data_IF_565020475592
#
_entry.id   IF_565020475592
#
_cell.length_a   1.000
_cell.length_b   1.000
_cell.length_c   1.000
_cell.angle_alpha   90.00
_cell.angle_beta   90.00
_cell.angle_gamma   90.00
#
_symmetry.space_group_name_H-M   'P 1'
#
loop_
_entity.id
_entity.type
_entity.pdbx_description
1 polymer ?
#
# COMPACT_ATOMS: atom_id res chain seq x y z
N UNK A 1 4.18 -21.05 -84.74
CA UNK A 1 3.50 -21.34 -83.80
C UNK A 1 4.41 -22.38 -82.54
N UNK A 2 4.90 -21.31 -82.45
CA UNK A 2 5.58 -21.24 -80.85
C UNK A 2 5.51 -20.01 -80.37
N UNK A 3 4.24 -19.56 -79.57
CA UNK A 3 4.81 -18.49 -78.70
C UNK A 3 3.67 -18.52 -77.59
N UNK A 4 3.63 -19.47 -77.00
CA UNK A 4 1.84 -19.58 -76.01
C UNK A 4 2.63 -20.46 -74.86
N UNK A 5 3.99 -20.45 -74.84
CA UNK A 5 4.23 -21.41 -73.28
C UNK A 5 4.66 -20.46 -72.35
N UNK A 6 5.01 -19.70 -72.56
CA UNK A 6 6.82 -18.47 -71.46
C UNK A 6 5.40 -17.78 -70.53
N UNK A 7 4.11 -17.79 -70.80
CA UNK A 7 3.35 -16.98 -69.70
C UNK A 7 2.53 -17.42 -68.64
N UNK A 8 2.62 -19.01 -68.33
CA UNK A 8 2.15 -19.18 -67.04
C UNK A 8 3.09 -19.75 -66.07
N UNK A 9 4.42 -20.01 -66.01
CA UNK A 9 5.23 -20.24 -64.90
C UNK A 9 5.56 -18.97 -64.62
N UNK A 10 5.34 -17.88 -64.93
CA UNK A 10 5.81 -16.71 -63.92
C UNK A 10 4.75 -15.84 -63.22
N UNK A 11 3.66 -16.35 -63.22
CA UNK A 11 2.32 -15.78 -62.45
C UNK A 11 2.23 -16.95 -61.05
N UNK A 12 2.76 -18.26 -61.39
CA UNK A 12 2.56 -18.88 -60.47
C UNK A 12 3.67 -18.91 -59.06
N UNK A 13 4.66 -18.50 -59.27
CA UNK A 13 6.16 -17.98 -58.46
C UNK A 13 5.87 -17.01 -57.89
N UNK A 14 4.51 -15.95 -58.46
CA UNK A 14 4.98 -14.51 -57.54
C UNK A 14 3.93 -14.24 -56.51
N UNK A 15 2.80 -15.84 -56.65
CA UNK A 15 2.06 -15.93 -55.92
C UNK A 15 2.11 -16.59 -54.86
N UNK A 16 3.16 -17.44 -55.19
CA UNK A 16 3.54 -17.82 -53.87
C UNK A 16 4.80 -17.32 -52.73
N UNK A 17 5.12 -16.18 -53.20
CA UNK A 17 6.09 -15.38 -52.40
C UNK A 17 5.36 -14.41 -51.30
N UNK A 18 3.74 -13.92 -52.08
CA UNK A 18 2.90 -13.39 -51.23
C UNK A 18 2.42 -13.81 -50.48
N UNK A 19 1.97 -15.29 -49.84
CA UNK A 19 2.04 -15.65 -48.90
C UNK A 19 2.48 -16.21 -47.90
N UNK A 20 3.52 -16.07 -48.34
CA UNK A 20 4.88 -16.29 -47.25
C UNK A 20 4.97 -15.12 -46.66
N UNK A 21 5.23 -13.92 -46.90
CA UNK A 21 5.21 -12.83 -46.04
C UNK A 21 3.87 -12.38 -45.09
N UNK A 22 2.75 -13.08 -45.39
CA UNK A 22 1.28 -12.99 -44.33
C UNK A 22 1.16 -13.43 -43.24
N UNK A 23 1.82 -14.46 -42.99
CA UNK A 23 2.15 -15.70 -42.12
C UNK A 23 3.19 -15.47 -40.97
N UNK A 24 3.86 -13.94 -40.69
CA UNK A 24 4.49 -13.99 -39.20
C UNK A 24 4.25 -12.68 -38.70
N UNK A 25 3.25 -12.23 -39.01
CA UNK A 25 2.62 -11.49 -37.91
C UNK A 25 1.44 -11.71 -37.27
N UNK A 26 1.75 -13.27 -36.65
CA UNK A 26 0.77 -13.75 -35.26
C UNK A 26 1.47 -13.40 -34.08
N UNK A 27 1.12 -12.19 -33.46
CA UNK A 27 1.20 -12.65 -31.73
C UNK A 27 2.65 -12.13 -31.35
N UNK A 28 2.84 -10.78 -31.09
CA UNK A 28 3.75 -9.83 -30.37
C UNK A 28 2.13 -9.82 -29.81
N UNK A 29 1.93 -10.68 -28.49
CA UNK A 29 1.14 -10.07 -27.44
C UNK A 29 1.71 -8.87 -27.12
N UNK A 30 1.10 -7.50 -27.03
CA UNK A 30 1.31 -6.30 -26.47
C UNK A 30 1.29 -6.33 -24.66
N UNK A 31 2.77 -7.13 -24.29
CA UNK A 31 2.53 -7.54 -22.43
C UNK A 31 1.90 -6.30 -22.32
N UNK A 32 0.95 -6.34 -21.45
CA UNK A 32 0.04 -5.33 -20.92
C UNK A 32 1.53 -4.42 -19.50
N UNK A 33 1.07 -2.89 -19.84
CA UNK A 33 1.92 -2.52 -19.61
C UNK A 33 1.62 -2.57 -18.09
N UNK A 34 2.42 -2.70 -16.94
CA UNK A 34 2.45 -2.50 -15.67
C UNK A 34 2.28 -1.50 -14.96
N UNK A 35 1.08 -1.22 -13.91
CA UNK A 35 1.16 -0.47 -13.28
C UNK A 35 2.41 -0.18 -12.66
N UNK A 36 2.49 1.22 -12.66
CA UNK A 36 4.24 2.10 -11.54
C UNK A 36 3.35 2.21 -10.08
N UNK A 37 3.94 1.65 -9.13
CA UNK A 37 3.73 2.32 -7.93
C UNK A 37 4.96 2.90 -7.12
N UNK A 38 4.52 3.05 -5.59
CA UNK A 38 5.31 3.55 -4.91
C UNK A 38 4.68 3.24 -3.48
N UNK A 39 5.48 2.52 -2.76
CA UNK A 39 4.55 2.28 -1.41
C UNK A 39 5.48 2.54 -0.47
N UNK A 40 4.61 3.80 0.07
CA UNK A 40 5.14 3.99 1.49
C UNK A 40 4.22 3.42 2.95
N UNK A 41 4.83 3.30 3.56
CA UNK A 41 4.50 1.58 4.97
C UNK A 41 5.71 2.00 5.96
N UNK A 42 4.57 1.83 6.91
CA UNK A 42 4.86 1.76 8.50
C UNK A 42 5.37 -0.03 8.37
N UNK A 43 6.28 -0.53 8.19
CA UNK A 43 6.61 -2.15 7.51
C UNK A 43 6.24 -2.64 8.74
N UNK A 44 6.02 -2.86 9.78
CA UNK A 44 6.42 -3.27 10.67
C UNK A 44 6.77 -5.17 10.57
N UNK A 45 7.48 -5.64 11.06
CA UNK A 45 7.65 -7.52 10.57
C UNK A 45 8.16 -7.74 12.09
N UNK A 46 8.27 -9.18 11.95
CA UNK A 46 8.30 -10.08 10.69
C UNK A 46 6.99 -10.51 10.39
N UNK A 47 6.33 -10.32 8.81
CA UNK A 47 5.41 -10.87 8.46
C UNK A 47 4.12 -10.09 8.79
N UNK A 48 4.14 -9.17 9.41
CA UNK A 48 3.00 -7.95 9.82
C UNK A 48 1.72 -7.49 8.94
N UNK A 49 0.73 -7.41 8.63
CA UNK A 49 -0.39 -6.61 7.88
C UNK A 49 0.17 -5.59 6.91
N UNK A 50 1.72 -4.93 7.18
CA UNK A 50 1.93 -3.94 6.44
C UNK A 50 2.77 -4.41 5.39
N UNK A 51 3.65 -5.32 5.65
CA UNK A 51 4.68 -6.21 5.03
C UNK A 51 3.58 -7.27 4.32
N UNK A 52 2.52 -8.10 4.72
CA UNK A 52 1.77 -8.78 3.85
C UNK A 52 1.43 -7.71 2.64
N UNK A 53 0.57 -6.44 2.99
CA UNK A 53 0.42 -5.18 1.88
C UNK A 53 1.31 -5.49 0.68
N UNK A 54 2.58 -5.39 1.16
CA UNK A 54 4.25 -5.06 0.28
C UNK A 54 3.81 -6.15 -0.37
N UNK A 55 3.87 -7.37 0.13
CA UNK A 55 3.96 -8.79 -0.74
C UNK A 55 3.06 -9.37 -1.46
N UNK A 56 1.78 -8.38 -1.18
CA UNK A 56 0.32 -8.63 -2.29
C UNK A 56 0.89 -7.85 -3.63
N UNK A 57 1.60 -6.40 -3.24
CA UNK A 57 1.76 -5.68 -4.45
C UNK A 57 3.08 -6.06 -5.54
N UNK A 58 4.09 -6.99 -4.94
CA UNK A 58 5.44 -7.11 -5.56
C UNK A 58 5.20 -8.50 -5.84
N UNK A 59 3.90 -9.42 -5.73
CA UNK A 59 3.77 -10.74 -5.69
C UNK A 59 2.77 -10.59 -7.58
N UNK A 60 2.24 -9.51 -7.13
CA UNK A 60 1.56 -9.24 -8.55
C UNK A 60 2.31 -9.48 -10.09
N UNK A 61 2.06 -9.91 -11.17
CA UNK A 61 2.84 -9.76 -12.13
C UNK A 61 2.28 -8.25 -12.86
N UNK A 62 1.64 -8.05 -12.46
CA UNK A 62 0.71 -6.58 -13.59
C UNK A 62 1.23 -5.25 -12.66
N UNK A 63 2.21 -5.17 -11.55
CA UNK A 63 2.74 -4.71 -11.13
C UNK A 63 3.90 -4.02 -11.08
N UNK A 64 4.96 -2.83 -11.08
CA UNK A 64 6.14 -1.95 -11.10
C UNK A 64 6.32 -1.44 -10.12
N UNK A 65 6.68 -2.22 -8.92
CA UNK A 65 7.23 -1.24 -7.14
C UNK A 65 8.39 -0.59 -7.81
N UNK A 66 8.82 0.76 -7.63
CA UNK A 66 9.66 1.29 -7.67
C UNK A 66 10.56 1.91 -7.34
N UNK A 67 9.60 1.68 -5.40
CA UNK A 67 10.58 1.51 -4.33
C UNK A 67 9.58 1.67 -2.89
N UNK A 68 9.99 1.40 -2.12
CA UNK A 68 8.95 1.42 -0.74
C UNK A 68 9.67 2.06 0.23
N UNK A 69 9.18 3.46 0.39
CA UNK A 69 9.16 4.55 1.04
C UNK A 69 8.97 4.09 2.56
N UNK A 70 9.36 4.24 3.83
CA UNK A 70 8.99 3.78 5.40
C UNK A 70 9.14 5.03 6.21
N UNK A 71 8.11 4.58 6.95
CA UNK A 71 7.80 6.01 7.83
C UNK A 71 7.91 5.08 9.31
N UNK A 72 7.70 5.60 10.23
CA UNK A 72 7.61 5.59 11.65
C UNK A 72 6.05 5.34 11.86
N UNK A 73 5.87 3.96 12.15
CA UNK A 73 4.16 4.24 12.41
C UNK A 73 3.70 3.12 13.76
N UNK A 74 3.67 1.72 13.03
CA UNK A 74 3.49 0.20 13.97
C UNK A 74 5.13 0.28 14.87
N UNK A 75 6.10 0.82 14.50
CA UNK A 75 7.15 0.34 14.84
C UNK A 75 8.30 1.83 14.98
N UNK A 76 9.49 1.50 14.88
CA UNK A 76 10.35 2.78 14.86
C UNK A 76 10.96 2.76 13.41
N UNK A 77 11.71 3.51 12.46
CA UNK A 77 11.95 3.50 11.14
C UNK A 77 12.96 2.46 11.03
N UNK A 78 14.29 2.49 11.97
CA UNK A 78 15.25 1.53 11.94
C UNK A 78 14.92 0.13 11.84
N UNK A 79 13.61 -0.02 12.97
CA UNK A 79 13.24 -1.65 12.55
C UNK A 79 12.77 -1.86 11.19
N UNK A 80 11.49 -0.80 10.86
CA UNK A 80 10.73 -1.41 9.72
C UNK A 80 11.67 -1.26 8.84
N UNK A 81 12.85 -0.40 8.24
CA UNK A 81 13.67 -0.54 7.26
C UNK A 81 14.43 -1.51 7.54
N UNK A 82 15.19 -2.26 8.61
CA UNK A 82 15.66 -3.70 8.24
C UNK A 82 14.78 -4.92 8.22
N UNK A 83 13.38 -4.69 8.99
CA UNK A 83 12.29 -5.67 8.61
C UNK A 83 12.05 -5.58 6.91
N UNK A 84 11.87 -4.73 6.75
CA UNK A 84 11.72 -4.72 4.91
C UNK A 84 12.80 -5.05 4.24
N UNK A 85 13.96 -4.74 4.10
CA UNK A 85 15.17 -5.12 3.57
C UNK A 85 15.31 -6.61 3.61
N UNK A 86 15.27 -7.46 4.66
CA UNK A 86 15.17 -8.30 5.20
C UNK A 86 14.25 -9.52 4.86
N UNK A 87 13.02 -8.79 4.42
CA UNK A 87 11.90 -9.51 3.98
C UNK A 87 11.96 -9.83 2.61
N UNK A 88 12.65 -8.77 1.83
CA UNK A 88 13.02 -8.63 0.34
C UNK A 88 14.27 -9.69 -0.30
N UNK A 89 15.60 -9.45 0.77
CA UNK A 89 16.11 -10.89 1.02
C UNK A 89 15.67 -11.81 0.47
N UNK A 90 14.75 -12.25 1.53
CA UNK A 90 14.10 -13.91 1.55
C UNK A 90 13.18 -14.55 1.02
N UNK A 91 12.84 -12.99 -0.19
CA UNK A 91 11.90 -13.77 -1.27
C UNK A 91 12.62 -12.99 -2.56
N UNK A 92 14.18 -12.67 -2.19
CA UNK A 92 14.76 -12.95 -3.67
C UNK A 92 13.91 -11.27 -4.44
N UNK A 93 14.04 -10.12 -3.57
CA UNK A 93 13.48 -8.75 -4.82
C UNK A 93 14.48 -7.57 -4.06
N UNK A 94 15.66 -7.88 -3.72
CA UNK A 94 16.66 -6.99 -3.04
C UNK A 94 16.65 -5.89 -4.37
N UNK A 95 16.22 -5.90 -5.61
CA UNK A 95 16.14 -5.04 -7.03
C UNK A 95 14.99 -3.96 -6.33
N UNK A 96 14.20 -4.04 -5.33
CA UNK A 96 13.34 -3.03 -5.05
C UNK A 96 14.22 -2.28 -3.70
N UNK A 97 14.40 -1.00 -4.15
CA UNK A 97 14.61 0.46 -3.07
C UNK A 97 13.70 0.33 -2.18
N UNK A 98 14.38 0.19 -0.73
CA UNK A 98 13.84 0.37 0.69
C UNK A 98 14.43 2.11 1.16
N UNK A 99 13.73 2.85 1.24
CA UNK A 99 13.85 4.06 0.78
C UNK A 99 13.85 5.12 2.63
N UNK A 100 14.29 5.06 3.41
CA UNK A 100 14.12 5.61 4.74
C UNK A 100 13.01 7.20 4.69
N UNK A 101 12.47 7.56 5.83
CA UNK A 101 11.50 8.34 5.88
C UNK A 101 11.43 9.03 7.08
N UNK A 102 10.39 9.62 7.56
CA UNK A 102 10.78 10.24 8.92
C UNK A 102 10.80 9.50 9.80
N UNK A 103 10.97 9.64 11.14
CA UNK A 103 11.53 8.88 12.03
C UNK A 103 10.46 9.25 13.12
N UNK A 104 10.01 10.26 13.07
CA UNK A 104 8.84 11.40 13.70
C UNK A 104 7.85 11.85 13.39
N UNK A 105 6.27 11.91 13.88
CA UNK A 105 5.62 12.35 13.50
C UNK A 105 5.73 13.88 13.37
N UNK A 106 5.06 14.97 12.77
CA UNK A 106 5.48 16.59 12.18
C UNK A 106 5.06 17.02 13.37
N UNK A 107 4.07 16.56 14.74
CA UNK A 107 3.87 17.47 15.70
C UNK A 107 3.78 16.49 17.04
N UNK A 108 2.80 15.67 16.86
CA UNK A 108 2.40 14.96 17.67
C UNK A 108 4.35 14.10 18.59
N UNK A 109 4.19 14.17 20.09
CA UNK A 109 4.88 13.42 20.77
C UNK A 109 4.67 12.89 21.95
N UNK A 110 5.21 11.62 22.16
CA UNK A 110 5.21 10.49 23.09
C UNK A 110 4.52 11.27 24.49
N UNK A 111 5.14 12.22 24.78
CA UNK A 111 4.98 12.78 26.10
C UNK A 111 3.67 13.78 26.36
N UNK A 112 3.14 13.88 25.07
CA UNK A 112 1.92 14.92 24.69
C UNK A 112 0.78 13.91 24.95
N UNK A 113 1.07 12.31 24.16
CA UNK A 113 0.30 11.68 23.99
C UNK A 113 -0.03 10.90 25.68
N UNK A 114 1.21 10.90 26.51
CA UNK A 114 0.96 10.05 27.61
C UNK A 114 -0.14 11.06 28.20
N UNK A 115 0.19 12.21 28.29
CA UNK A 115 -0.37 13.33 29.26
C UNK A 115 -1.92 13.41 28.57
N UNK A 116 -1.93 13.17 27.16
CA UNK A 116 -3.67 13.54 26.78
C UNK A 116 -4.51 11.96 27.09
N UNK A 117 -3.63 10.84 27.08
CA UNK A 117 -4.12 9.55 27.87
C UNK A 117 -4.79 9.74 28.98
N UNK A 118 -4.19 10.35 30.19
CA UNK A 118 -3.91 10.75 31.16
C UNK A 118 -5.52 11.45 31.60
N UNK A 119 -5.75 12.29 30.48
CA UNK A 119 -6.94 13.45 30.29
C UNK A 119 -8.33 12.66 29.92
N UNK A 120 -7.89 11.98 28.60
CA UNK A 120 -9.00 11.58 27.80
C UNK A 120 -9.45 10.12 27.97
N UNK A 121 -8.41 9.44 28.51
CA UNK A 121 -8.50 7.92 28.78
C UNK A 121 -7.35 6.92 27.18
N UNK A 122 -7.04 5.74 27.12
CA UNK A 122 -6.55 5.43 26.51
C UNK A 122 -6.47 4.96 25.48
N UNK A 123 -5.61 4.93 24.52
CA UNK A 123 -5.82 4.30 23.02
C UNK A 123 -5.58 3.11 22.97
N UNK A 124 -5.97 1.72 22.03
CA UNK A 124 -5.73 0.79 22.24
C UNK A 124 -4.19 0.38 21.32
N UNK A 125 -3.86 1.46 20.64
CA UNK A 125 -2.68 1.54 19.70
C UNK A 125 -1.66 2.90 20.02
N UNK A 126 -0.04 2.70 19.91
CA UNK A 126 0.21 3.71 20.54
C UNK A 126 1.17 3.86 19.37
N UNK A 127 1.76 2.38 18.32
CA UNK A 127 2.63 2.21 17.84
C UNK A 127 3.87 2.35 18.74
N UNK A 128 5.17 2.81 18.10
CA UNK A 128 6.46 2.66 18.92
C UNK A 128 6.35 2.93 20.58
N UNK A 129 5.65 3.61 20.63
CA UNK A 129 5.51 4.47 21.99
C UNK A 129 4.35 3.25 22.91
N UNK A 130 4.24 2.08 22.73
CA UNK A 130 2.81 0.97 23.36
C UNK A 130 3.99 0.92 24.48
N UNK A 131 3.02 0.80 25.75
CA UNK A 131 4.03 0.43 26.89
C UNK A 131 4.65 -0.79 26.47
N UNK A 132 5.55 -1.14 27.35
CA UNK A 132 6.62 -2.39 27.14
C UNK A 132 6.98 -2.85 25.76
N UNK A 133 6.56 -1.85 24.81
CA UNK A 133 7.40 -1.86 23.70
C UNK A 133 8.60 -1.10 23.50
N UNK A 134 8.24 -0.17 23.87
CA UNK A 134 8.90 1.35 23.91
C UNK A 134 10.48 1.12 24.26
N UNK A 135 11.51 1.18 23.16
CA UNK A 135 12.56 1.25 23.16
C UNK A 135 13.31 2.64 22.22
N UNK A 136 14.67 2.82 22.31
CA UNK A 136 15.24 3.86 21.61
C UNK A 136 14.86 3.95 20.25
N UNK A 137 14.90 5.07 19.20
CA UNK A 137 14.77 4.94 17.98
C UNK A 137 15.89 4.11 17.35
N UNK A 138 16.95 4.44 17.88
CA UNK A 138 18.18 3.87 16.75
C UNK A 138 18.21 2.25 16.70
N UNK A 139 18.03 1.56 18.30
CA UNK A 139 17.51 0.24 18.31
C UNK A 139 16.80 -0.78 17.85
N UNK A 140 17.15 -1.99 16.97
CA UNK A 140 16.62 -2.93 16.74
C UNK A 140 16.04 -3.47 17.69
N UNK A 141 15.22 -3.48 17.46
CA UNK A 141 14.29 -4.53 18.32
C UNK A 141 14.93 -6.35 17.77
N UNK A 142 13.92 -7.53 18.29
CA UNK A 142 14.02 -8.88 17.77
C UNK A 142 13.98 -9.06 16.39
N UNK A 143 15.12 -9.50 15.86
CA UNK A 143 14.53 -10.25 14.43
C UNK A 143 14.44 -11.67 14.44
N UNK A 144 13.73 -12.12 14.34
CA UNK A 144 13.65 -13.60 13.91
C UNK A 144 13.83 -13.86 12.98
N UNK A 145 13.75 -13.49 11.95
CA UNK A 145 13.97 -13.87 10.24
C UNK A 145 15.42 -13.82 10.43
N UNK A 146 16.82 -12.81 11.28
CA UNK A 146 17.58 -12.81 10.95
C UNK A 146 17.99 -10.77 10.48
N UNK A 147 18.80 -10.33 10.72
CA UNK A 147 19.57 -8.97 10.49
C UNK A 147 19.69 -9.29 8.64
N UNK A 148 19.51 -7.85 7.95
CA UNK A 148 19.83 -7.56 6.37
C UNK A 148 21.12 -7.34 6.51
N UNK A 149 21.26 -7.90 5.42
CA UNK A 149 22.87 -7.81 4.78
C UNK A 149 22.35 -6.48 3.28
N UNK A 150 21.77 -6.56 3.03
CA UNK A 150 21.28 -5.11 2.02
C UNK A 150 20.84 -4.00 2.99
N UNK A 151 21.49 -3.09 2.26
CA UNK A 151 21.12 -1.44 2.58
C UNK A 151 20.76 -0.73 2.14
N UNK A 152 19.19 0.30 2.82
CA UNK A 152 18.57 1.16 2.77
C UNK A 152 18.99 2.08 1.56
N UNK A 153 18.44 2.67 0.82
CA UNK A 153 18.93 3.72 -0.10
C UNK A 153 19.53 5.17 0.54
N UNK A 154 20.67 5.71 -0.17
CA UNK A 154 21.08 6.90 0.03
C UNK A 154 20.46 8.16 0.01
N UNK A 155 19.16 8.32 0.60
CA UNK A 155 18.38 9.18 0.10
C UNK A 155 16.73 9.57 0.81
N UNK A 156 16.10 10.00 1.26
CA UNK A 156 15.53 10.16 2.03
C UNK A 156 13.90 10.03 1.16
N UNK A 157 12.77 9.39 2.12
CA UNK A 157 12.03 9.32 1.22
C UNK A 157 11.00 10.53 0.76
N UNK A 158 11.28 11.96 1.06
CA UNK A 158 10.38 13.03 0.38
C UNK A 158 10.91 13.30 -1.05
N UNK A 159 12.10 13.61 -0.64
CA UNK A 159 13.08 13.34 -2.42
C UNK A 159 12.92 12.42 -3.06
N UNK A 160 12.51 11.34 -2.67
CA UNK A 160 12.74 9.79 -3.68
C UNK A 160 10.97 10.01 -4.06
N UNK A 161 10.15 10.52 -3.40
CA UNK A 161 8.86 10.69 -3.67
C UNK A 161 8.72 11.89 -4.76
N UNK A 162 9.30 12.96 -4.34
CA UNK A 162 9.41 14.01 -5.70
C UNK A 162 9.80 13.68 -6.66
N UNK A 163 11.04 13.06 -6.24
CA UNK A 163 11.78 12.58 -7.74
C UNK A 163 11.18 11.78 -8.64
N UNK A 164 10.34 11.13 -8.23
CA UNK A 164 9.89 9.73 -9.14
C UNK A 164 9.11 9.98 -9.90
N UNK A 165 7.63 10.98 -9.32
CA UNK A 165 6.83 11.53 -9.98
C UNK A 165 7.10 12.37 -10.75
N UNK A 166 7.79 13.16 -10.32
CA UNK A 166 8.96 14.22 -12.10
C UNK A 166 9.04 13.51 -12.67
N UNK A 167 9.99 12.26 -12.88
CA UNK A 167 10.53 11.36 -13.92
C UNK A 167 9.68 10.51 -14.58
N UNK A 168 8.20 10.23 -14.18
CA UNK A 168 7.33 9.57 -14.05
C UNK A 168 5.93 10.71 -13.99
N UNK A 169 5.55 11.54 -14.51
CA UNK A 169 4.41 12.11 -14.29
C UNK A 169 3.02 11.89 -14.62
N UNK A 170 2.13 11.58 -13.97
CA UNK A 170 0.47 10.92 -13.90
C UNK A 170 1.11 9.31 -13.93
N UNK A 171 2.20 8.79 -13.86
CA UNK A 171 1.98 7.24 -14.03
C UNK A 171 2.57 6.49 -12.81
N UNK A 172 2.56 7.16 -11.29
CA UNK A 172 2.85 6.51 -10.34
C UNK A 172 1.45 6.67 -9.20
N UNK A 173 1.52 5.27 -9.02
CA UNK A 173 0.11 5.34 -8.21
C UNK A 173 1.17 5.53 -6.68
N UNK A 174 0.70 6.35 -5.76
CA UNK A 174 1.41 5.92 -4.89
C UNK A 174 0.40 5.52 -3.77
N UNK A 175 0.87 4.50 -2.78
CA UNK A 175 0.37 3.92 -1.76
C UNK A 175 0.53 4.07 -0.34
N UNK A 176 -0.23 4.35 0.67
CA UNK A 176 -0.04 4.62 1.97
C UNK A 176 -0.80 3.91 2.76
N UNK A 177 0.06 3.15 3.26
CA UNK A 177 -0.30 2.20 4.71
C UNK A 177 0.10 2.50 5.94
N UNK A 178 0.85 3.40 6.00
CA UNK A 178 1.06 4.30 7.17
C UNK A 178 0.94 5.56 7.34
N UNK A 179 1.27 6.19 8.76
CA UNK A 179 0.99 7.55 8.51
C UNK A 179 1.72 8.26 7.86
N UNK A 180 1.04 9.83 7.34
CA UNK A 180 1.55 10.30 6.07
C UNK A 180 2.43 11.59 6.12
N UNK A 181 3.16 11.21 7.28
CA UNK A 181 4.73 12.53 7.15
C UNK A 181 5.19 12.08 5.90
N UNK A 182 5.91 11.10 5.15
CA UNK A 182 6.38 11.22 4.29
C UNK A 182 6.23 11.94 3.18
N UNK A 183 4.51 11.79 2.61
CA UNK A 183 3.72 12.21 1.69
C UNK A 183 3.53 14.02 2.27
N UNK A 184 3.17 14.17 3.12
CA UNK A 184 2.98 15.31 3.97
C UNK A 184 4.52 16.67 3.61
N UNK A 185 5.62 15.88 3.80
CA UNK A 185 6.95 16.32 3.64
C UNK A 185 7.07 16.57 2.58
N UNK A 186 6.86 15.46 1.41
CA UNK A 186 7.05 15.82 0.23
C UNK A 186 6.02 16.46 -0.43
N UNK A 187 5.13 16.92 -0.12
CA UNK A 187 4.14 17.65 -0.63
C UNK A 187 4.75 19.08 0.32
N UNK A 188 5.42 19.63 1.16
CA UNK A 188 6.18 20.84 1.41
C UNK A 188 7.42 21.07 0.35
N UNK A 189 8.40 20.14 0.50
CA UNK A 189 9.12 20.20 -0.93
C UNK A 189 8.54 20.91 -1.86
N UNK A 190 7.51 19.94 -2.83
CA UNK A 190 7.14 20.20 -4.18
C UNK A 190 5.56 20.27 -4.10
N UNK A 191 5.29 21.91 -4.13
CA UNK A 191 3.25 21.77 -3.72
C UNK A 191 2.77 21.01 -5.26
N UNK A 192 3.59 20.35 -6.36
CA UNK A 192 2.98 19.81 -7.79
C UNK A 192 2.93 18.69 -7.09
N UNK A 193 3.44 17.98 -7.02
CA UNK A 193 4.28 16.24 -6.39
C UNK A 193 2.47 15.81 -6.49
N UNK A 194 1.84 16.04 -5.55
CA UNK A 194 0.45 15.15 -5.47
C UNK A 194 -0.35 15.71 -7.03
N UNK A 195 -0.57 16.61 -7.10
CA UNK A 195 -1.16 16.74 -8.67
C UNK A 195 0.16 15.86 -9.86
N UNK A 196 1.23 16.21 -9.45
CA UNK A 196 1.92 15.03 -10.33
C UNK A 196 1.43 13.29 -10.58
N UNK A 197 1.24 12.82 -9.17
CA UNK A 197 0.83 11.44 -9.40
C UNK A 197 -0.08 11.39 -10.01
N UNK A 198 -0.34 9.91 -10.04
CA UNK A 198 -1.52 9.23 -10.90
C UNK A 198 -2.49 9.36 -9.73
N UNK A 199 -2.14 9.00 -8.84
CA UNK A 199 -3.30 8.16 -7.61
C UNK A 199 -2.92 8.83 -6.23
N UNK A 200 -3.42 8.65 -5.53
CA UNK A 200 -3.20 8.24 -3.97
C UNK A 200 -4.18 7.30 -3.23
N UNK A 201 -3.73 5.96 -2.78
CA UNK A 201 -4.41 4.61 -2.74
C UNK A 201 -3.98 4.78 -1.13
N UNK A 202 -4.79 4.43 0.22
CA UNK A 202 -4.54 4.60 1.41
C UNK A 202 -5.51 3.86 2.17
N UNK A 203 -5.14 3.09 2.86
CA UNK A 203 -5.74 2.39 4.21
C UNK A 203 -5.51 3.47 5.01
N UNK A 204 -6.75 3.68 5.87
CA UNK A 204 -6.92 4.73 6.94
C UNK A 204 -8.29 5.56 7.21
N UNK A 205 -8.49 6.26 8.34
CA UNK A 205 -9.72 6.76 8.67
C UNK A 205 -10.51 5.65 9.08
N UNK A 206 -11.68 6.17 10.45
CA UNK A 206 -12.40 5.25 10.45
C UNK A 206 -13.66 6.46 10.41
N UNK A 207 -15.10 5.92 9.75
CA UNK A 207 -16.03 7.04 9.70
C UNK A 207 -17.22 6.10 11.01
N UNK A 208 -17.28 5.32 10.94
CA UNK A 208 -18.46 4.78 12.01
C UNK A 208 -18.36 2.73 11.75
N UNK A 209 -17.46 2.36 11.83
CA UNK A 209 -17.39 0.80 11.55
C UNK A 209 -18.49 -0.16 12.46
N UNK A 210 -18.79 -1.43 11.75
CA UNK A 210 -19.80 -1.89 12.27
C UNK A 210 -19.31 -3.27 12.82
N UNK A 211 -18.92 -3.17 14.12
CA UNK A 211 -17.82 -4.10 14.56
C UNK A 211 -18.04 -4.37 16.45
N UNK A 212 -17.78 -5.91 16.48
CA UNK A 212 -18.07 -5.81 18.26
C UNK A 212 -16.60 -5.55 18.62
N UNK A 213 -15.52 -4.96 18.00
CA UNK A 213 -14.13 -4.77 18.78
C UNK A 213 -14.13 -3.15 19.72
N UNK A 214 -14.20 -3.71 20.83
CA UNK A 214 -14.32 -2.39 22.00
C UNK A 214 -12.99 -1.22 21.18
N UNK A 215 -12.36 -1.51 21.00
CA UNK A 215 -11.36 -0.36 20.17
C UNK A 215 -12.40 0.56 19.02
N UNK A 216 -12.84 0.50 18.51
CA UNK A 216 -14.15 0.63 17.50
C UNK A 216 -15.28 1.42 18.31
N UNK A 217 -15.59 0.97 19.11
CA UNK A 217 -17.20 0.82 19.86
C UNK A 217 -17.10 1.90 20.68
N UNK A 218 -15.39 1.93 21.36
CA UNK A 218 -15.77 2.92 22.09
C UNK A 218 -15.19 4.32 21.41
N UNK A 219 -13.90 4.27 20.40
CA UNK A 219 -13.42 5.43 19.43
C UNK A 219 -14.00 5.10 18.12
N UNK A 220 -15.15 5.56 17.74
CA UNK A 220 -15.27 4.87 16.47
C UNK A 220 -14.91 6.08 15.29
N UNK A 221 -14.53 6.75 15.20
CA UNK A 221 -13.70 8.03 14.88
C UNK A 221 -12.46 7.78 14.88
N UNK A 222 -11.78 7.15 15.57
CA UNK A 222 -10.00 7.12 15.72
C UNK A 222 -9.53 6.01 14.84
N UNK A 223 -8.67 5.89 14.05
CA UNK A 223 -8.11 5.59 13.20
C UNK A 223 -6.02 5.65 13.22
N UNK A 224 -5.00 4.08 13.11
CA UNK A 224 -4.23 4.83 13.99
C UNK A 224 -3.10 5.45 12.69
N UNK A 225 -3.48 5.09 11.65
CA UNK A 225 -2.48 6.06 10.45
C UNK A 225 -2.46 7.81 10.71
N UNK A 226 -4.28 8.01 10.57
CA UNK A 226 -4.78 9.39 10.59
C UNK A 226 -4.14 9.72 12.05
N UNK A 227 -4.55 9.53 13.24
CA UNK A 227 -4.19 9.91 14.50
C UNK A 227 -2.87 9.57 15.00
N UNK A 228 -1.75 9.24 14.07
CA UNK A 228 -0.61 9.17 14.38
C UNK A 228 0.45 10.55 14.14
N UNK A 229 0.03 10.56 13.13
CA UNK A 229 0.89 12.65 12.41
C UNK A 229 -0.80 13.10 12.00
N UNK A 230 -1.82 13.38 12.53
CA UNK A 230 -3.21 13.87 12.38
C UNK A 230 -2.59 15.09 11.57
N UNK A 231 -1.50 15.93 11.36
CA UNK A 231 -1.16 17.32 10.79
C UNK A 231 -0.43 17.07 9.32
N UNK A 232 -0.22 15.72 8.94
CA UNK A 232 0.40 14.99 7.51
C UNK A 232 -1.13 14.80 7.12
N UNK A 233 -1.65 13.98 7.78
CA UNK A 233 -3.12 13.82 7.20
C UNK A 233 -3.53 14.73 6.65
N UNK A 234 -4.17 15.84 7.83
CA UNK A 234 -4.35 16.99 6.83
C UNK A 234 -4.45 17.75 5.56
N UNK A 235 -2.62 18.02 5.80
CA UNK A 235 -2.06 18.14 4.59
C UNK A 235 -2.39 17.70 3.31
N UNK A 236 -2.28 15.89 3.39
CA UNK A 236 -2.45 14.85 2.52
C UNK A 236 -3.64 14.97 1.67
N UNK A 237 -4.74 14.78 2.97
CA UNK A 237 -5.81 15.09 2.05
C UNK A 237 -6.64 16.17 1.23
N UNK A 238 -6.28 17.25 2.12
CA UNK A 238 -6.15 18.70 1.08
C UNK A 238 -5.24 18.86 0.03
N UNK A 239 -4.32 17.81 -0.55
CA UNK A 239 -3.54 18.64 -1.47
C UNK A 239 -3.92 18.37 -2.78
N UNK A 240 -3.73 18.48 -3.91
CA UNK A 240 -4.94 18.38 -5.30
C UNK A 240 -4.31 17.15 -5.83
N UNK A 241 -4.57 15.76 -5.05
CA UNK A 241 -4.59 14.78 -6.35
C UNK A 241 -5.26 14.64 -7.23
N UNK A 242 -5.42 13.97 -8.31
CA UNK A 242 -6.31 13.59 -9.39
C UNK A 242 -7.25 12.71 -9.23
N UNK A 243 -6.98 11.79 -8.12
CA UNK A 243 -7.94 11.14 -7.60
C UNK A 243 -7.40 10.51 -6.10
N UNK A 244 -8.09 10.26 -5.13
CA UNK A 244 -8.34 9.72 -4.02
C UNK A 244 -8.73 8.81 -3.66
N UNK A 245 -8.40 7.59 -3.02
CA UNK A 245 -8.86 6.08 -3.04
C UNK A 245 -8.75 5.81 -1.05
N UNK A 246 -9.82 5.66 -0.58
CA UNK A 246 -9.46 5.69 1.10
C UNK A 246 -10.03 3.75 1.31
N UNK A 247 -9.54 3.17 1.85
CA UNK A 247 -9.71 2.00 2.10
C UNK A 247 -9.89 1.59 3.44
N UNK A 248 -11.14 2.68 4.28
CA UNK A 248 -11.19 2.94 5.97
C UNK A 248 -11.42 1.23 6.93
N UNK A 249 -10.85 1.68 8.27
CA UNK A 249 -11.67 0.55 9.20
C UNK A 249 -13.08 0.05 8.98
N UNK A 250 -14.04 0.51 8.60
CA UNK A 250 -15.31 0.30 8.37
C UNK A 250 -15.32 -0.91 7.06
N UNK A 251 -14.56 -0.95 6.08
CA UNK A 251 -14.54 -2.27 5.15
C UNK A 251 -13.48 -3.18 6.00
N UNK A 252 -12.63 -2.59 6.45
CA UNK A 252 -11.66 -4.11 6.85
C UNK A 252 -11.70 -4.52 7.90
N UNK A 253 -12.92 -4.29 9.16
CA UNK A 253 -13.18 -4.94 9.69
C UNK A 253 -14.17 -6.29 9.20
N UNK A 254 -14.37 -6.14 8.32
CA UNK A 254 -15.50 -7.56 7.32
C UNK A 254 -14.15 -8.86 6.90
N UNK A 255 -12.62 -8.32 7.12
CA UNK A 255 -11.68 -9.11 6.94
C UNK A 255 -10.90 -9.72 7.88
N UNK A 256 -10.59 -11.27 8.19
CA UNK A 256 -9.41 -11.56 9.08
C UNK A 256 -8.02 -12.11 8.48
N UNK A 257 -7.34 -12.32 9.03
CA UNK A 257 -6.29 -13.29 9.15
C UNK A 257 -6.86 -14.40 10.40
N UNK A 258 -6.97 -15.48 9.60
CA UNK A 258 -7.20 -16.92 10.17
C UNK A 258 -6.49 -17.97 9.84
N UNK A 259 -6.57 -19.20 10.73
CA UNK A 259 -5.65 -20.16 10.84
C UNK A 259 -5.77 -20.41 10.08
N UNK A 260 -7.16 -20.91 9.35
CA UNK A 260 -7.74 -21.56 8.09
C UNK A 260 -6.91 -20.64 6.92
N UNK A 261 -6.98 -19.39 6.82
CA UNK A 261 -5.93 -18.45 5.82
C UNK A 261 -5.02 -18.81 5.82
N UNK A 262 -3.82 -18.54 6.87
CA UNK A 262 -2.58 -18.79 6.90
C UNK A 262 -2.51 -20.28 6.51
N UNK A 263 -3.28 -21.59 6.98
CA UNK A 263 -3.01 -22.92 6.48
C UNK A 263 -2.57 -22.95 4.81
N UNK A 264 -3.99 -22.02 4.36
CA UNK A 264 -4.07 -22.30 2.96
C UNK A 264 -2.96 -21.65 2.31
N UNK A 265 -2.28 -20.68 2.93
CA UNK A 265 -1.05 -19.96 1.89
C UNK A 265 0.29 -20.77 2.25
N UNK A 266 0.34 -21.69 3.40
CA UNK A 266 1.47 -22.78 3.59
C UNK A 266 1.31 -23.69 2.69
N UNK A 267 0.68 -23.67 2.09
CA UNK A 267 0.28 -24.97 0.67
C UNK A 267 1.59 -24.33 -0.47
N UNK A 268 1.46 -23.67 -0.31
CA UNK A 268 2.68 -22.95 -1.17
C UNK A 268 4.16 -22.93 -1.06
N UNK A 269 5.40 -23.12 -2.14
CA UNK A 269 6.36 -23.58 -1.61
C UNK A 269 7.34 -22.48 -2.19
N UNK A 270 7.15 -21.37 -2.53
CA UNK A 270 8.09 -19.97 -3.05
C UNK A 270 7.83 -19.32 -1.63
N UNK A 271 8.86 -18.19 -1.64
CA UNK A 271 9.14 -17.91 -0.66
C UNK A 271 8.45 -16.62 0.33
N UNK A 272 7.67 -16.19 -0.97
CA UNK A 272 6.43 -15.22 -0.11
C UNK A 272 5.75 -15.76 0.85
N UNK A 273 5.06 -17.22 0.58
CA UNK A 273 4.35 -17.94 1.08
C UNK A 273 5.13 -19.14 2.05
N UNK A 274 6.75 -18.95 2.10
CA UNK A 274 7.24 -19.83 3.21
C UNK A 274 7.61 -19.00 4.92
N UNK A 275 7.54 -17.09 4.14
CA UNK A 275 7.92 -16.18 4.76
C UNK A 275 6.86 -15.73 6.05
N UNK A 276 5.31 -15.93 4.76
CA UNK A 276 4.09 -15.55 5.71
C UNK A 276 3.99 -17.16 6.75
N UNK A 277 4.71 -18.02 6.32
CA UNK A 277 3.98 -19.76 6.81
C UNK A 277 4.88 -19.40 8.39
N UNK A 278 6.19 -19.57 8.38
CA UNK A 278 7.02 -19.32 9.44
C UNK A 278 7.13 -17.93 10.33
N UNK A 279 6.35 -16.22 9.92
CA UNK A 279 6.12 -15.33 10.74
C UNK A 279 4.86 -14.70 11.03
N UNK A 280 4.38 -15.02 10.25
CA UNK A 280 2.78 -14.44 10.35
C UNK A 280 2.26 -15.16 11.71
N UNK A 281 1.45 -13.84 12.77
CA UNK A 281 1.21 -14.34 14.12
C UNK A 281 -0.25 -13.85 14.02
N UNK A 282 -0.88 -14.37 14.92
CA UNK A 282 -2.15 -13.69 15.30
C UNK A 282 -2.26 -13.10 16.27
N UNK A 283 -2.79 -11.86 16.68
CA UNK A 283 -2.54 -11.32 17.61
C UNK A 283 -3.93 -11.19 18.30
N UNK A 284 -4.38 -11.73 19.24
CA UNK A 284 -5.97 -11.61 20.03
C UNK A 284 -6.78 -11.89 19.45
N UNK A 285 -7.81 -11.25 19.34
CA UNK A 285 -8.95 -11.92 18.67
C UNK A 285 -9.53 -11.19 17.38
N UNK A 286 -8.95 -10.06 17.22
CA UNK A 286 -9.29 -8.73 16.33
C UNK A 286 -7.95 -8.89 15.42
N UNK A 287 -8.05 -9.96 14.38
CA UNK A 287 -6.63 -9.65 13.46
C UNK A 287 -7.48 -9.38 11.73
N UNK A 288 -7.59 -8.34 11.64
CA UNK A 288 -8.18 -7.63 10.21
C UNK A 288 -6.59 -7.90 9.43
N UNK A 289 -7.32 -7.69 7.97
CA UNK A 289 -6.32 -7.66 6.93
C UNK A 289 -6.24 -6.32 6.35
N UNK A 290 -6.11 -5.58 6.99
CA UNK A 290 -5.65 -3.41 6.88
C UNK A 290 -5.42 -3.24 5.53
N UNK A 291 -3.85 -3.79 5.68
CA UNK A 291 -3.29 -3.04 4.51
C UNK A 291 -3.51 -3.93 3.30
N UNK A 292 -3.69 -5.35 3.69
CA UNK A 292 -3.90 -6.13 2.32
C UNK A 292 -4.86 -5.92 1.65
N UNK A 293 -5.97 -5.67 2.45
CA UNK A 293 -7.59 -5.29 1.58
C UNK A 293 -7.03 -3.96 0.66
N UNK A 294 -6.65 -2.96 0.80
CA UNK A 294 -6.20 -1.47 0.23
C UNK A 294 -5.51 -2.11 -0.79
N UNK A 295 -4.46 -3.03 -0.48
CA UNK A 295 -3.38 -3.24 -1.75
C UNK A 295 -3.95 -4.50 -2.75
N UNK A 296 -4.81 -5.25 -2.27
CA UNK A 296 -5.60 -6.33 -3.06
C UNK A 296 -6.92 -5.29 -3.78
N UNK A 297 -7.52 -4.15 -3.11
CA UNK A 297 -8.70 -3.80 -3.95
C UNK A 297 -7.91 -3.12 -5.33
N UNK A 298 -6.73 -2.43 -5.11
CA UNK A 298 -5.97 -1.74 -6.20
C UNK A 298 -5.40 -2.64 -7.12
N UNK A 299 -5.06 -3.74 -6.90
CA UNK A 299 -5.01 -4.94 -7.33
C UNK A 299 -5.95 -5.23 -8.55
N UNK A 300 -6.99 -5.70 -7.83
CA UNK A 300 -8.31 -5.96 -8.51
C UNK A 300 -9.48 -5.40 -7.86
N UNK A 301 -9.81 -3.74 -8.53
CA UNK A 301 -11.00 -2.97 -8.12
C UNK A 301 -12.50 -3.87 -7.95
N UNK A 302 -12.45 -4.86 -8.71
CA UNK A 302 -13.71 -5.46 -8.72
C UNK A 302 -14.16 -6.62 -7.94
N UNK A 303 -12.90 -6.08 -6.46
CA UNK A 303 -13.40 -6.77 -5.58
C UNK A 303 -14.20 -5.93 -4.31
N UNK A 304 -14.09 -5.01 -4.48
CA UNK A 304 -14.97 -3.61 -4.35
C UNK A 304 -16.59 -3.68 -4.88
N UNK A 305 -17.56 -4.30 -3.73
CA UNK A 305 -18.92 -4.03 -4.27
C UNK A 305 -19.66 -2.95 -4.09
N UNK A 306 -19.18 -2.05 -3.06
CA UNK A 306 -19.83 -0.66 -2.68
C UNK A 306 -18.89 0.22 -2.65
N UNK A 307 -18.79 1.18 -3.00
CA UNK A 307 -18.22 2.53 -2.65
C UNK A 307 -18.71 4.03 -2.79
N UNK A 308 -18.34 5.01 -1.95
CA UNK A 308 -19.16 6.59 -2.18
C UNK A 308 -18.01 7.14 -2.57
N UNK A 309 -18.60 8.22 -2.55
CA UNK A 309 -17.70 10.00 -2.84
C UNK A 309 -17.99 10.38 -1.24
N UNK A 310 -17.15 10.82 -0.60
CA UNK A 310 -16.93 11.21 0.69
C UNK A 310 -15.74 12.54 0.60
N UNK A 311 -15.97 13.56 1.38
CA UNK A 311 -14.53 14.52 1.49
C UNK A 311 -14.40 14.15 2.85
N UNK A 312 -12.88 14.07 3.24
CA UNK A 312 -12.27 13.53 4.09
C UNK A 312 -11.25 14.69 4.67
N UNK A 313 -11.05 14.51 6.38
CA UNK A 313 -10.05 15.49 6.99
C UNK A 313 -9.80 14.59 8.28
N UNK A 314 -8.91 15.61 9.17
CA UNK A 314 -8.88 14.99 10.53
C UNK A 314 -9.24 15.97 11.83
N UNK A 315 -9.43 16.02 12.51
CA UNK A 315 -9.46 16.53 13.40
C UNK A 315 -8.65 17.42 14.04
N UNK A 316 -7.68 18.42 14.17
CA UNK A 316 -6.84 19.15 14.62
C UNK A 316 -6.76 19.14 16.10
N UNK A 317 -7.91 20.00 16.74
CA UNK A 317 -8.37 20.03 17.85
C UNK A 317 -7.76 19.49 18.96
N UNK A 318 -6.77 20.23 20.20
CA UNK A 318 -6.09 19.78 21.16
C UNK A 318 -6.95 18.67 22.06
N UNK A 319 -7.92 17.88 21.48
CA UNK A 319 -9.10 18.09 22.61
C UNK A 319 -9.43 16.10 22.60
N UNK A 320 -10.27 15.93 22.97
CA UNK A 320 -10.62 14.12 23.08
C UNK A 320 -10.89 13.89 21.58
N UNK A 321 -11.13 14.40 20.86
CA UNK A 321 -11.54 13.90 19.26
C UNK A 321 -9.59 14.41 18.45
N UNK A 322 -8.72 14.66 19.00
CA UNK A 322 -7.57 14.91 18.11
C UNK A 322 -7.37 13.74 17.62
N UNK A 323 -7.29 14.25 16.03
CA UNK A 323 -6.53 13.15 15.01
C UNK A 323 -7.85 11.63 14.69
N UNK A 324 -9.08 12.29 14.92
CA UNK A 324 -10.66 11.58 14.74
C UNK A 324 -10.98 11.68 13.07
N UNK A 325 -11.02 10.90 12.36
CA UNK A 325 -11.33 11.02 11.30
C UNK A 325 -13.02 11.61 11.15
N UNK A 326 -13.06 13.29 10.38
CA UNK A 326 -13.75 13.63 9.53
C UNK A 326 -14.06 13.34 8.48
N UNK A 327 -15.57 13.60 8.35
CA UNK A 327 -16.26 12.76 7.10
C UNK A 327 -17.46 13.82 6.34
N UNK A 328 -17.56 14.27 5.66
CA UNK A 328 -18.78 14.85 4.80
C UNK A 328 -19.03 14.31 3.48
N UNK A 329 -20.68 14.51 2.78
CA UNK A 329 -21.20 14.22 1.91
C UNK A 329 -20.28 15.36 0.60
N UNK A 330 -21.36 15.89 -0.28
CA UNK A 330 -21.01 16.86 -0.97
C UNK A 330 -21.68 17.86 -0.99
N UNK A 331 -23.24 17.83 -0.36
CA UNK A 331 -23.76 18.69 0.27
C UNK A 331 -23.18 19.37 1.62
N UNK A 332 -22.14 18.48 2.43
CA UNK A 332 -22.11 18.75 4.02
C UNK A 332 -20.95 19.22 3.98
N UNK A 333 -20.53 19.29 2.99
CA UNK A 333 -18.85 19.77 3.00
C UNK A 333 -18.51 21.18 3.65
N UNK A 334 -17.73 21.49 4.44
CA UNK A 334 -17.71 22.51 5.45
C UNK A 334 -16.49 23.57 4.47
N UNK A 335 -15.65 22.91 3.99
CA UNK A 335 -14.95 24.34 2.78
C UNK A 335 -14.61 23.60 1.34
N UNK A 336 -14.17 24.71 0.62
CA UNK A 336 -13.67 23.76 -0.94
C UNK A 336 -12.47 23.46 -0.76
N UNK A 337 -11.68 23.81 -0.03
CA UNK A 337 -10.20 22.65 -0.24
C UNK A 337 -10.33 21.29 0.12
N UNK A 338 -11.30 20.67 0.46
CA UNK A 338 -11.89 19.40 1.13
C UNK A 338 -11.84 18.86 -0.95
N UNK A 339 -11.00 17.67 -0.90
CA UNK A 339 -10.98 17.08 -1.83
C UNK A 339 -11.79 15.75 -1.71
N UNK A 340 -12.25 15.15 -2.87
CA UNK A 340 -13.20 14.32 -3.12
C UNK A 340 -12.20 12.93 -3.09
N UNK A 341 -12.74 11.70 -2.12
CA UNK A 341 -11.81 11.01 -2.04
C UNK A 341 -13.17 9.55 -1.83
N UNK A 342 -12.98 8.42 -3.31
CA UNK A 342 -13.90 7.28 -2.96
C UNK A 342 -13.50 6.06 -1.91
N UNK A 343 -14.41 6.23 -1.08
CA UNK A 343 -14.28 5.19 0.30
C UNK A 343 -14.76 3.88 -0.21
N UNK A 344 -14.40 3.16 0.14
CA UNK A 344 -14.53 1.72 0.14
C UNK A 344 -15.25 1.44 1.36
N UNK A 345 -16.96 0.93 0.31
CA UNK A 345 -18.00 0.19 1.89
C UNK A 345 -17.73 -0.96 1.64
N UNK A 346 -17.99 -2.02 0.95
CA UNK A 346 -18.29 -3.22 0.96
C UNK A 346 -17.27 -4.09 -0.35
N UNK A 347 -17.31 -5.70 -0.06
CA UNK A 347 -16.27 -5.88 -0.79
C UNK A 347 -16.97 -7.61 -0.78
N UNK A 348 -16.20 -8.21 -1.91
CA UNK A 348 -16.42 -9.65 -2.04
C UNK A 348 -15.36 -10.08 -1.23
N UNK A 349 -15.81 -10.86 -0.17
CA UNK A 349 -14.83 -11.08 0.68
C UNK A 349 -14.45 -12.66 0.74
N UNK A 350 -15.01 -13.24 -0.09
CA UNK A 350 -14.76 -14.61 -0.83
C UNK A 350 -13.34 -14.25 -1.15
N UNK A 351 -13.70 -13.75 -3.18
CA UNK A 351 -12.75 -13.49 -3.69
C UNK A 351 -11.36 -12.69 -3.66
N UNK A 352 -11.81 -11.54 -2.53
CA UNK A 352 -10.28 -11.13 -1.61
C UNK A 352 -9.56 -12.24 -1.25
N UNK A 353 -9.73 -13.48 -0.35
CA UNK A 353 -9.12 -13.93 0.37
C UNK A 353 -8.74 -15.31 -1.02
N UNK A 354 -9.41 -15.44 -1.85
CA UNK A 354 -8.96 -16.13 -3.07
C UNK A 354 -7.91 -15.25 -3.62
N UNK A 355 -7.74 -14.17 -3.88
CA UNK A 355 -6.46 -12.93 -4.29
C UNK A 355 -5.56 -13.07 -3.52
N UNK A 356 -5.64 -12.69 -2.41
CA UNK A 356 -4.60 -12.91 -1.09
C UNK A 356 -3.64 -14.51 -1.50
N UNK A 357 -4.32 -15.24 -1.46
CA UNK A 357 -3.63 -16.65 -0.96
C UNK A 357 -2.87 -16.74 -2.86
N UNK A 358 -4.00 -16.48 -3.97
CA UNK A 358 -3.17 -16.88 -5.05
C UNK A 358 -2.01 -16.01 -5.23
N UNK A 359 -1.57 -15.07 -4.97
CA UNK A 359 -0.31 -13.97 -4.81
C UNK A 359 0.38 -14.36 -4.23
N UNK A 360 0.06 -14.84 -2.76
CA UNK A 360 1.18 -15.36 -1.65
C UNK A 360 1.73 -16.37 -2.00
N UNK A 361 1.11 -17.21 -2.67
CA UNK A 361 1.32 -18.97 -2.98
C UNK A 361 1.78 -18.68 -4.48
N UNK A 362 2.09 -18.29 -5.48
CA UNK A 362 2.45 -17.71 -6.61
C UNK A 362 4.53 -17.29 -6.77
N UNK A 363 4.93 -18.15 -7.79
CA UNK A 363 6.33 -17.78 -7.69
C UNK A 363 6.57 -15.95 -7.83
N UNK A 364 7.70 -15.18 -6.89
CA UNK A 364 7.81 -14.30 -7.03
C UNK A 364 8.37 -13.77 -8.52
N UNK A 365 7.69 -12.75 -8.70
CA UNK A 365 8.33 -11.98 -10.57
C UNK A 365 9.71 -11.46 -9.82
N UNK A 366 10.59 -11.78 -10.86
CA UNK A 366 11.76 -11.34 -11.17
C UNK A 366 11.97 -9.88 -11.59
N UNK A 367 12.75 -8.85 -11.69
CA UNK A 367 12.90 -7.89 -12.33
C UNK A 367 13.18 -8.33 -13.33
N UNK A 368 12.42 -7.69 -14.62
CA UNK A 368 12.65 -7.35 -16.07
C UNK A 368 13.68 -6.59 -16.53
#
# INVERSE_FOLDING_TARGET
MQLRRFWFLTTIVLVITCLACWGQQAGAEKRAEKRKIIIDQDAAGPAGTDQQSILLLIQSPQTEVLGITVVTGDMWLTEEVAHTLRMLELIGRTDVPVVPGAEYPLVRQKEETEQWEQRYGSVAWLGPWTPGRYHPPAELGQMPEGKPTTKPANEDAAHFLVRMVREHPHEITIYAGGPMTNLALAISIDPEFAGLAKELVFMGGSLNPETADPEFINTPRHEFNLWFDPEAAHNVLRAPWKKIVCTPVDISVKTRLTPGLIDRVKTGDFPAARYIATYARLRGQYNYLWDELAAAAWLDPSLITKKEMRYLDVNLDRGAGNGDTLTWTEQEKSTPSLQPAEVQVDLDTEKFYKLFVELLTAPTPKKN
#
